data_IF_286713527436
#
_entry.id   IF_286713527436
#
_cell.length_a   1.000
_cell.length_b   1.000
_cell.length_c   1.000
_cell.angle_alpha   90.00
_cell.angle_beta   90.00
_cell.angle_gamma   90.00
#
_symmetry.space_group_name_H-M   'P 1'
#
loop_
_entity.id
_entity.type
_entity.pdbx_description
1 polymer ?
#
# COMPACT_ATOMS: atom_id res chain seq x y z
N UNK A 1 -21.78 -61.52 -7.71
CA UNK A 1 -23.02 -62.24 -6.05
C UNK A 1 -23.89 -60.72 -5.95
N UNK A 2 -24.63 -60.45 -6.78
CA UNK A 2 -25.92 -60.70 -6.44
C UNK A 2 -26.36 -58.70 -6.41
N UNK A 3 -26.94 -58.20 -7.11
CA UNK A 3 -27.33 -56.37 -7.13
C UNK A 3 -28.51 -56.85 -5.95
N UNK A 4 -29.25 -57.98 -5.83
CA UNK A 4 -30.59 -58.53 -4.88
C UNK A 4 -29.48 -58.67 -3.10
N UNK A 5 -28.20 -59.34 -3.45
CA UNK A 5 -27.82 -58.99 -1.55
C UNK A 5 -27.23 -57.93 -1.46
N UNK A 6 -26.67 -56.72 -2.22
CA UNK A 6 -26.63 -55.42 -2.34
C UNK A 6 -27.95 -55.20 -1.83
N UNK A 7 -28.66 -54.95 -2.12
CA UNK A 7 -30.35 -54.20 -2.15
C UNK A 7 -30.78 -54.63 -0.50
N UNK A 8 -31.00 -55.95 -0.17
CA UNK A 8 -31.16 -56.20 1.24
C UNK A 8 -29.90 -55.56 1.97
N UNK A 9 -28.83 -56.13 2.09
CA UNK A 9 -27.88 -55.24 3.18
C UNK A 9 -28.30 -53.96 3.18
N UNK A 10 -28.20 -52.95 2.25
CA UNK A 10 -28.80 -51.51 2.70
C UNK A 10 -29.79 -50.77 2.88
N UNK A 11 -30.57 -52.37 3.01
CA UNK A 11 -31.99 -51.86 3.93
C UNK A 11 -31.94 -52.09 5.25
N UNK A 12 -31.23 -52.95 5.40
CA UNK A 12 -31.07 -53.81 6.99
C UNK A 12 -29.74 -52.47 8.13
N UNK A 13 -30.68 -51.76 8.86
CA UNK A 13 -29.60 -50.81 9.96
C UNK A 13 -28.98 -52.13 10.64
N UNK A 14 -27.89 -51.89 11.20
CA UNK A 14 -27.54 -53.09 12.20
C UNK A 14 -27.86 -52.77 13.26
N UNK A 15 -29.07 -52.06 13.85
CA UNK A 15 -29.94 -52.39 14.86
C UNK A 15 -31.09 -53.30 14.33
N UNK A 16 -31.53 -53.05 13.18
CA UNK A 16 -33.22 -53.92 12.59
C UNK A 16 -32.39 -55.28 12.84
N UNK A 17 -30.93 -55.58 12.65
CA UNK A 17 -30.59 -57.12 12.08
C UNK A 17 -30.24 -57.42 13.56
N UNK A 18 -29.76 -56.98 14.63
CA UNK A 18 -29.86 -57.09 16.39
C UNK A 18 -30.85 -57.43 17.11
N UNK A 19 -32.07 -56.41 16.69
CA UNK A 19 -33.34 -57.32 16.79
C UNK A 19 -33.90 -57.81 16.42
N UNK A 20 -33.94 -58.54 14.80
CA UNK A 20 -34.19 -59.75 14.37
C UNK A 20 -33.51 -61.07 14.78
N UNK A 21 -32.30 -60.80 15.46
CA UNK A 21 -31.79 -62.15 15.42
C UNK A 21 -31.85 -62.70 17.41
N UNK A 22 -32.17 -61.82 18.17
CA UNK A 22 -33.27 -61.57 19.01
C UNK A 22 -34.00 -61.90 19.63
N UNK A 23 -35.06 -61.38 18.68
CA UNK A 23 -36.78 -61.89 18.90
C UNK A 23 -36.72 -63.36 18.19
N UNK A 24 -35.75 -63.58 17.37
CA UNK A 24 -35.82 -65.02 16.95
C UNK A 24 -35.36 -66.38 17.94
N UNK A 25 -34.37 -65.76 18.57
CA UNK A 25 -33.28 -66.96 19.71
C UNK A 25 -34.89 -66.65 21.14
N UNK A 26 -35.25 -65.40 21.18
CA UNK A 26 -36.17 -65.29 22.29
C UNK A 26 -37.49 -66.31 21.67
N UNK A 27 -38.05 -66.22 20.78
CA UNK A 27 -38.69 -67.23 19.82
C UNK A 27 -38.31 -68.39 20.14
N UNK A 28 -37.24 -69.20 20.00
CA UNK A 28 -36.85 -70.40 19.71
C UNK A 28 -36.65 -70.85 20.88
N UNK A 29 -36.29 -70.60 21.86
CA UNK A 29 -36.13 -70.56 23.60
C UNK A 29 -37.63 -70.39 24.24
N UNK A 30 -38.52 -69.56 23.92
CA UNK A 30 -39.44 -69.97 24.56
C UNK A 30 -40.30 -71.50 23.89
N UNK A 31 -40.12 -71.35 22.62
CA UNK A 31 -41.03 -73.09 21.56
C UNK A 31 -40.34 -74.06 22.59
N UNK A 32 -38.32 -73.98 22.67
CA UNK A 32 -37.98 -74.85 23.47
C UNK A 32 -38.61 -75.46 25.23
N UNK A 33 -39.03 -74.79 25.72
CA UNK A 33 -39.25 -74.43 27.08
C UNK A 33 -40.72 -74.91 26.96
N UNK A 34 -41.72 -74.33 25.78
CA UNK A 34 -43.71 -74.88 25.64
C UNK A 34 -42.72 -76.22 25.36
N UNK A 35 -42.12 -76.86 24.38
CA UNK A 35 -42.30 -78.24 23.79
C UNK A 35 -41.80 -79.36 25.43
N UNK A 36 -40.73 -78.81 26.35
CA UNK A 36 -40.72 -79.28 27.50
C UNK A 36 -41.86 -79.58 28.30
N UNK A 37 -42.20 -78.54 28.37
CA UNK A 37 -44.06 -78.89 29.56
C UNK A 37 -44.85 -79.66 28.96
N UNK A 38 -45.18 -79.45 27.04
CA UNK A 38 -46.03 -80.27 26.45
C UNK A 38 -45.34 -81.50 26.05
N UNK A 39 -44.35 -82.52 26.71
CA UNK A 39 -43.70 -83.42 26.52
C UNK A 39 -43.98 -84.06 25.25
N UNK A 40 -43.72 -83.24 24.19
CA UNK A 40 -43.50 -83.50 22.88
C UNK A 40 -42.21 -82.55 22.38
N UNK A 41 -41.68 -83.87 20.99
CA UNK A 41 -40.52 -83.43 20.44
C UNK A 41 -39.20 -83.17 21.76
N UNK A 42 -39.11 -84.19 22.50
CA UNK A 42 -38.11 -84.46 23.45
C UNK A 42 -36.35 -84.28 22.37
N UNK A 43 -36.13 -84.30 21.19
CA UNK A 43 -34.82 -84.50 20.29
C UNK A 43 -34.71 -82.80 20.26
N UNK A 44 -36.01 -82.09 20.06
CA UNK A 44 -35.93 -80.42 19.59
C UNK A 44 -35.54 -80.11 20.67
N UNK A 45 -35.63 -80.15 22.01
CA UNK A 45 -35.41 -78.98 23.15
C UNK A 45 -33.99 -79.63 23.52
N UNK A 46 -33.37 -80.90 23.11
CA UNK A 46 -31.88 -81.49 23.66
C UNK A 46 -30.98 -80.90 22.66
N UNK A 47 -31.79 -80.44 20.94
CA UNK A 47 -30.92 -79.84 20.07
C UNK A 47 -31.19 -78.14 20.14
N UNK A 48 -31.90 -77.62 21.19
CA UNK A 48 -32.11 -76.28 21.01
C UNK A 48 -31.08 -75.21 21.55
N UNK A 49 -30.16 -75.66 22.66
CA UNK A 49 -29.33 -75.24 23.31
C UNK A 49 -27.72 -74.84 21.89
N UNK A 50 -27.97 -75.71 21.46
CA UNK A 50 -27.17 -75.87 19.70
C UNK A 50 -27.57 -74.73 19.20
N UNK A 51 -28.96 -75.10 18.58
CA UNK A 51 -29.11 -74.03 17.74
C UNK A 51 -29.04 -72.47 18.12
N UNK A 52 -29.57 -71.79 19.77
CA UNK A 52 -29.31 -70.90 20.12
C UNK A 52 -27.87 -70.17 19.85
N UNK A 53 -26.72 -71.27 20.25
CA UNK A 53 -25.40 -71.13 20.10
C UNK A 53 -25.25 -70.59 18.67
N UNK A 54 -25.54 -71.74 17.72
CA UNK A 54 -25.53 -71.59 16.33
C UNK A 54 -25.70 -70.16 15.47
N UNK A 55 -27.09 -69.67 16.05
CA UNK A 55 -27.60 -68.45 15.59
C UNK A 55 -26.96 -67.38 16.52
N UNK A 56 -26.37 -67.09 17.66
CA UNK A 56 -25.45 -66.36 18.12
C UNK A 56 -24.32 -66.42 17.33
N UNK A 57 -23.54 -67.20 16.76
CA UNK A 57 -22.28 -67.32 15.82
C UNK A 57 -23.07 -66.76 14.38
N UNK A 58 -23.91 -66.84 14.07
CA UNK A 58 -24.22 -66.46 12.81
C UNK A 58 -24.67 -64.87 13.01
N UNK A 59 -25.38 -64.25 13.82
CA UNK A 59 -25.71 -63.04 13.94
C UNK A 59 -23.90 -61.89 14.36
N UNK A 60 -23.09 -63.07 14.63
CA UNK A 60 -21.62 -61.98 14.82
C UNK A 60 -21.34 -62.27 13.68
N UNK A 61 -21.08 -62.93 12.87
CA UNK A 61 -20.86 -62.87 11.49
C UNK A 61 -21.58 -61.69 10.21
N UNK A 62 -22.60 -61.88 11.06
CA UNK A 62 -23.58 -60.59 9.80
C UNK A 62 -23.15 -59.50 10.68
N UNK A 63 -23.25 -59.42 11.81
CA UNK A 63 -22.56 -58.16 12.45
C UNK A 63 -21.15 -57.49 11.76
N UNK A 64 -20.31 -58.39 11.75
CA UNK A 64 -19.13 -58.02 11.32
C UNK A 64 -18.92 -57.47 9.86
N UNK A 65 -19.99 -58.44 8.92
CA UNK A 65 -20.08 -58.27 7.70
C UNK A 65 -20.42 -56.87 7.56
N UNK A 66 -21.54 -56.93 8.19
CA UNK A 66 -21.95 -55.20 8.33
C UNK A 66 -21.38 -53.71 8.29
N UNK A 67 -20.29 -54.28 9.37
CA UNK A 67 -19.35 -53.25 9.63
C UNK A 67 -18.53 -52.78 8.90
N UNK A 68 -17.94 -54.07 8.23
CA UNK A 68 -16.62 -53.90 6.95
C UNK A 68 -17.37 -53.76 5.06
N UNK A 69 -18.90 -53.15 5.37
CA UNK A 69 -19.72 -53.24 4.05
C UNK A 69 -18.75 -51.77 3.68
N UNK A 70 -19.22 -50.89 4.66
CA UNK A 70 -19.41 -49.63 3.63
C UNK A 70 -17.70 -48.82 4.01
N UNK A 71 -16.97 -49.68 4.58
CA UNK A 71 -15.52 -49.30 5.12
C UNK A 71 -14.67 -48.69 3.65
N UNK A 72 -14.77 -47.60 3.90
CA UNK A 72 -13.87 -46.55 3.11
C UNK A 72 -12.58 -45.94 3.80
N UNK A 73 -11.29 -45.86 3.24
CA UNK A 73 -10.28 -45.23 3.49
C UNK A 73 -10.49 -43.63 3.73
N UNK A 74 -11.49 -42.84 2.69
CA UNK A 74 -11.55 -41.65 2.39
C UNK A 74 -12.19 -40.86 3.44
N UNK A 75 -13.00 -41.78 4.05
CA UNK A 75 -13.86 -41.52 5.50
C UNK A 75 -13.60 -42.03 6.43
N UNK A 76 -12.28 -42.53 7.24
CA UNK A 76 -12.28 -42.61 8.56
C UNK A 76 -12.95 -42.97 9.44
N UNK A 77 -13.61 -41.33 9.93
CA UNK A 77 -14.02 -41.41 10.85
C UNK A 77 -15.72 -42.08 10.83
N UNK A 78 -16.38 -41.49 9.89
CA UNK A 78 -17.88 -42.47 9.53
C UNK A 78 -17.37 -43.74 9.59
N UNK A 79 -16.37 -44.12 8.63
CA UNK A 79 -16.21 -45.91 8.73
C UNK A 79 -15.79 -46.42 9.70
N UNK A 80 -15.10 -45.81 10.70
CA UNK A 80 -15.24 -46.46 12.34
C UNK A 80 -16.05 -47.06 13.11
N UNK A 81 -17.28 -44.96 12.96
CA UNK A 81 -18.31 -45.20 13.94
C UNK A 81 -19.13 -46.68 12.85
N UNK A 82 -19.20 -47.12 11.53
CA UNK A 82 -20.46 -47.62 11.20
C UNK A 82 -19.55 -49.03 11.37
N UNK A 83 -18.05 -48.94 11.47
CA UNK A 83 -17.69 -50.36 12.05
C UNK A 83 -18.17 -50.83 13.29
N UNK A 84 -18.02 -49.46 14.20
CA UNK A 84 -18.09 -50.20 15.30
C UNK A 84 -19.73 -50.66 15.97
N UNK A 85 -20.68 -49.72 15.09
CA UNK A 85 -22.05 -50.57 15.24
C UNK A 85 -22.43 -51.79 14.64
N UNK A 86 -21.70 -52.24 14.30
CA UNK A 86 -21.38 -53.59 13.37
C UNK A 86 -20.79 -54.55 14.04
N UNK A 87 -19.38 -54.21 14.74
CA UNK A 87 -19.30 -54.64 16.11
C UNK A 87 -20.09 -54.96 17.09
N UNK A 88 -20.62 -54.12 17.98
CA UNK A 88 -21.87 -53.86 18.51
C UNK A 88 -22.82 -54.91 18.74
N UNK A 89 -23.41 -54.93 17.30
CA UNK A 89 -24.48 -55.82 16.78
C UNK A 89 -24.01 -57.63 17.14
N UNK A 90 -22.86 -57.67 16.46
CA UNK A 90 -22.24 -59.26 16.57
C UNK A 90 -21.50 -59.42 18.45
N UNK A 91 -21.31 -58.33 18.70
CA UNK A 91 -21.16 -58.95 20.18
C UNK A 91 -22.22 -59.40 21.12
N UNK A 92 -23.29 -58.46 20.79
CA UNK A 92 -24.84 -58.56 21.75
C UNK A 92 -25.56 -59.91 21.51
N UNK A 93 -25.58 -60.36 20.12
CA UNK A 93 -26.18 -61.47 19.28
C UNK A 93 -25.74 -62.77 19.66
N UNK A 94 -24.12 -62.68 20.13
CA UNK A 94 -23.42 -63.73 20.13
C UNK A 94 -23.35 -64.21 21.75
N UNK A 95 -23.81 -62.88 23.23
CA UNK A 95 -23.95 -63.19 24.68
C UNK A 95 -25.18 -63.40 24.51
N UNK A 96 -26.43 -63.46 23.88
CA UNK A 96 -27.46 -63.72 24.46
C UNK A 96 -27.65 -65.00 23.55
N UNK A 97 -26.80 -65.43 22.42
CA UNK A 97 -27.17 -66.97 21.66
C UNK A 97 -26.61 -67.46 22.71
N UNK A 98 -24.99 -67.18 23.48
CA UNK A 98 -24.62 -68.42 24.58
C UNK A 98 -25.35 -68.15 25.60
N UNK A 99 -25.55 -67.28 26.29
CA UNK A 99 -26.27 -66.50 27.30
C UNK A 99 -27.74 -67.98 27.41
N UNK A 100 -28.69 -67.73 26.83
CA UNK A 100 -29.79 -68.39 26.66
C UNK A 100 -30.09 -69.65 26.51
N UNK A 101 -28.35 -70.48 25.80
CA UNK A 101 -28.26 -71.65 25.57
C UNK A 101 -27.45 -71.81 26.97
N UNK A 102 -26.89 -71.70 27.63
CA UNK A 102 -26.55 -72.34 28.73
C UNK A 102 -28.06 -72.10 30.14
N UNK A 103 -28.63 -71.35 29.92
CA UNK A 103 -29.22 -71.03 30.78
C UNK A 103 -30.82 -72.31 30.34
N UNK A 104 -30.95 -72.46 29.52
CA UNK A 104 -32.09 -74.01 28.67
C UNK A 104 -31.09 -74.99 28.92
N UNK A 105 -30.09 -75.55 28.89
CA UNK A 105 -29.01 -76.17 29.63
C UNK A 105 -29.47 -76.92 30.69
N UNK A 106 -29.08 -75.30 31.69
CA UNK A 106 -29.33 -75.36 33.43
C UNK A 106 -30.80 -76.12 33.31
N UNK A 107 -31.82 -75.71 32.93
CA UNK A 107 -33.20 -75.73 32.93
C UNK A 107 -33.81 -77.32 32.78
N UNK A 108 -32.99 -77.58 31.73
CA UNK A 108 -32.73 -79.23 30.97
C UNK A 108 -32.55 -79.97 32.29
N UNK A 109 -31.13 -79.56 32.61
CA UNK A 109 -30.41 -80.17 33.78
C UNK A 109 -31.26 -80.39 35.09
N UNK A 110 -31.30 -79.32 35.43
CA UNK A 110 -31.66 -79.52 37.00
C UNK A 110 -33.30 -79.75 37.69
N UNK A 111 -34.10 -79.91 36.26
CA UNK A 111 -35.43 -80.06 37.04
C UNK A 111 -35.79 -81.54 35.45
N UNK A 112 -35.60 -82.73 36.49
CA UNK A 112 -36.02 -84.11 35.98
C UNK A 112 -36.99 -83.89 36.33
N UNK A 113 -37.53 -84.57 35.14
CA UNK A 113 -39.11 -85.24 34.50
C UNK A 113 -39.06 -86.03 35.86
N UNK A 114 -40.30 -86.46 36.64
CA UNK A 114 -40.71 -88.04 36.98
C UNK A 114 -41.11 -89.09 35.98
N UNK A 115 -40.07 -90.35 35.34
CA UNK A 115 -40.26 -91.46 34.56
C UNK A 115 -39.71 -92.22 34.28
N UNK A 116 -38.45 -91.92 34.38
CA UNK A 116 -37.52 -93.16 33.69
C UNK A 116 -36.72 -94.08 34.80
N UNK A 117 -37.29 -95.14 34.84
CA UNK A 117 -36.77 -95.68 36.02
C UNK A 117 -36.70 -97.19 35.05
N UNK A 118 -35.86 -97.79 34.28
CA UNK A 118 -36.00 -99.07 33.85
C UNK A 118 -35.46 -100.24 35.34
N UNK A 119 -35.86 -101.18 35.13
CA UNK A 119 -35.52 -102.43 35.65
C UNK A 119 -34.45 -103.30 35.84
N UNK A 120 -33.31 -103.34 36.93
CA UNK A 120 -32.06 -104.06 36.80
C UNK A 120 -32.62 -105.85 37.44
N UNK A 121 -32.16 -106.93 36.57
CA UNK A 121 -32.48 -107.70 37.34
C UNK A 121 -30.84 -108.51 37.39
N UNK A 122 -30.96 -108.69 38.62
CA UNK A 122 -30.00 -109.64 39.07
C UNK A 122 -27.95 -109.36 39.40
N UNK A 123 -27.89 -109.85 40.64
CA UNK A 123 -26.72 -108.68 40.98
C UNK A 123 -25.36 -109.46 41.42
N UNK A 124 -25.47 -110.58 40.40
CA UNK A 124 -23.92 -111.67 40.20
C UNK A 124 -23.55 -111.22 38.62
N UNK A 125 -24.41 -111.06 37.41
CA UNK A 125 -24.23 -110.71 35.82
C UNK A 125 -23.59 -109.39 36.11
N UNK A 126 -24.03 -108.53 37.08
CA UNK A 126 -23.59 -106.93 37.31
C UNK A 126 -22.24 -106.66 37.72
N UNK A 127 -21.96 -107.25 38.49
CA UNK A 127 -20.46 -107.06 39.55
C UNK A 127 -18.98 -108.20 38.46
N UNK A 128 -19.49 -108.99 37.44
CA UNK A 128 -18.87 -109.60 36.97
C UNK A 128 -18.49 -108.61 35.35
N UNK A 129 -19.75 -107.91 35.03
CA UNK A 129 -20.11 -107.22 33.53
C UNK A 129 -19.00 -105.59 33.80
N UNK A 130 -19.13 -105.05 35.40
CA UNK A 130 -18.68 -104.48 36.09
C UNK A 130 -17.16 -104.13 35.84
N UNK A 131 -16.57 -105.42 36.60
CA UNK A 131 -15.43 -106.00 36.55
C UNK A 131 -14.65 -105.77 35.06
N UNK A 132 -14.80 -106.04 33.97
CA UNK A 132 -14.83 -106.19 32.80
C UNK A 132 -15.04 -105.00 32.12
N UNK A 133 -16.06 -104.34 32.29
CA UNK A 133 -16.20 -102.89 32.22
C UNK A 133 -14.80 -101.80 32.44
N UNK A 134 -14.68 -102.30 33.73
CA UNK A 134 -13.82 -101.17 34.57
C UNK A 134 -12.27 -101.49 33.76
N UNK A 135 -12.05 -102.60 33.39
CA UNK A 135 -10.97 -102.80 33.01
C UNK A 135 -10.90 -102.67 31.44
N UNK A 136 -11.53 -103.00 30.33
CA UNK A 136 -11.72 -101.77 29.28
C UNK A 136 -11.49 -101.08 29.13
N UNK A 137 -12.21 -99.82 30.19
CA UNK A 137 -12.67 -98.70 30.27
C UNK A 137 -10.95 -97.92 30.80
N UNK A 138 -10.41 -98.82 31.74
CA UNK A 138 -9.00 -98.16 32.22
C UNK A 138 -7.86 -98.24 30.81
N UNK A 139 -8.20 -99.38 30.64
CA UNK A 139 -7.08 -99.55 29.60
C UNK A 139 -7.81 -98.64 28.18
N UNK A 140 -9.19 -98.30 27.81
CA UNK A 140 -9.23 -97.80 27.06
C UNK A 140 -9.18 -95.75 27.24
N UNK A 141 -8.95 -95.45 28.18
CA UNK A 141 -8.42 -94.32 29.03
C UNK A 141 -6.85 -94.52 28.65
N UNK A 142 -6.43 -95.12 29.11
CA UNK A 142 -4.47 -95.16 29.02
C UNK A 142 -4.72 -95.01 27.47
N UNK A 143 -5.11 -95.89 26.28
CA UNK A 143 -4.67 -95.73 25.23
C UNK A 143 -5.03 -94.27 24.38
N UNK A 144 -5.90 -93.75 24.91
CA UNK A 144 -6.74 -92.60 25.28
C UNK A 144 -5.77 -91.28 25.09
N UNK A 145 -5.38 -91.22 26.46
CA UNK A 145 -4.35 -90.38 27.26
C UNK A 145 -2.89 -90.46 26.65
N UNK A 146 -2.74 -91.99 26.08
CA UNK A 146 -1.58 -91.55 25.61
C UNK A 146 -1.54 -91.36 24.14
N UNK A 147 -2.87 -91.23 23.37
CA UNK A 147 -2.44 -90.66 21.93
C UNK A 147 -2.65 -89.29 22.32
N UNK A 148 -3.54 -88.52 23.48
CA UNK A 148 -3.60 -87.40 23.72
C UNK A 148 -2.17 -86.56 23.87
N UNK A 149 -1.45 -87.32 24.80
CA UNK A 149 0.02 -87.00 25.01
C UNK A 149 0.78 -86.95 23.60
N UNK A 150 0.81 -87.74 22.72
CA UNK A 150 1.19 -87.46 21.41
C UNK A 150 0.99 -86.21 20.65
N UNK A 151 -0.30 -86.45 20.22
CA UNK A 151 -0.91 -85.60 19.49
C UNK A 151 -0.56 -83.97 20.50
N UNK A 152 -0.58 -83.67 21.59
CA UNK A 152 0.02 -82.45 22.31
C UNK A 152 1.40 -82.40 21.87
N UNK A 153 2.18 -83.17 22.25
CA UNK A 153 3.48 -83.30 21.18
C UNK A 153 3.76 -83.02 20.03
N UNK A 154 3.05 -83.63 19.40
CA UNK A 154 3.43 -82.88 17.79
C UNK A 154 2.23 -81.91 17.64
N UNK A 155 1.27 -81.33 18.32
CA UNK A 155 1.08 -79.99 18.02
C UNK A 155 2.08 -79.16 18.47
N UNK A 156 2.75 -79.38 20.27
CA UNK A 156 3.95 -78.16 20.52
C UNK A 156 5.01 -77.96 19.34
N UNK A 157 5.29 -78.79 18.92
CA UNK A 157 6.67 -78.83 17.99
C UNK A 157 5.81 -78.46 16.61
N UNK A 158 5.15 -78.59 16.17
CA UNK A 158 4.52 -78.29 14.59
C UNK A 158 4.46 -76.17 15.07
N UNK A 159 3.58 -76.06 16.60
CA UNK A 159 3.65 -74.57 16.52
C UNK A 159 4.83 -73.70 16.67
N UNK A 160 5.71 -74.79 17.49
CA UNK A 160 7.13 -74.08 17.50
C UNK A 160 7.94 -74.09 16.22
N UNK A 161 8.21 -75.05 15.88
CA UNK A 161 8.81 -75.12 14.39
C UNK A 161 7.62 -73.76 13.28
N UNK A 162 6.52 -73.07 13.33
CA UNK A 162 5.95 -72.66 12.29
C UNK A 162 6.20 -71.74 13.12
N UNK A 163 6.67 -70.83 14.11
CA UNK A 163 6.84 -69.63 14.83
C UNK A 163 7.68 -69.20 14.62
N UNK A 164 8.87 -70.18 14.83
CA UNK A 164 10.59 -69.76 14.35
C UNK A 164 10.60 -69.90 13.20
N UNK A 165 9.91 -70.16 12.19
CA UNK A 165 9.84 -70.01 10.41
C UNK A 165 9.42 -68.74 10.59
N UNK A 166 8.34 -68.61 11.11
CA UNK A 166 7.30 -67.04 10.93
C UNK A 166 8.70 -65.79 11.55
N UNK A 167 8.80 -65.87 12.66
CA UNK A 167 9.92 -65.07 13.32
C UNK A 167 10.93 -65.09 12.07
N UNK A 168 11.72 -65.96 11.74
CA UNK A 168 12.69 -66.01 10.75
C UNK A 168 12.36 -64.97 8.88
N UNK A 169 11.16 -65.04 8.89
CA UNK A 169 10.78 -64.72 7.40
C UNK A 169 10.61 -63.22 8.20
N UNK A 170 9.61 -62.69 9.42
CA UNK A 170 10.46 -61.21 9.59
C UNK A 170 11.66 -60.80 10.26
N UNK A 171 12.05 -61.75 10.52
CA UNK A 171 13.94 -60.92 10.25
C UNK A 171 14.68 -60.44 9.36
N UNK A 172 14.11 -61.77 8.43
CA UNK A 172 14.99 -61.13 7.03
C UNK A 172 13.94 -60.62 6.29
N UNK A 173 12.75 -60.52 5.98
CA UNK A 173 12.11 -59.28 5.81
C UNK A 173 12.35 -57.72 6.71
N UNK A 174 12.37 -57.24 7.20
CA UNK A 174 13.03 -56.48 8.68
C UNK A 174 14.07 -56.13 7.98
N UNK A 175 15.03 -56.99 7.84
CA UNK A 175 16.86 -56.46 7.31
C UNK A 175 16.87 -55.59 5.72
N UNK A 176 16.20 -56.90 5.17
CA UNK A 176 15.71 -56.25 3.66
C UNK A 176 15.36 -54.65 3.77
N UNK A 177 14.36 -54.67 4.31
CA UNK A 177 13.63 -53.21 4.48
C UNK A 177 14.90 -51.93 5.03
N UNK A 178 14.70 -52.80 5.91
CA UNK A 178 15.85 -51.24 6.95
C UNK A 178 16.99 -51.24 5.72
N UNK A 179 17.51 -52.27 5.12
CA UNK A 179 19.00 -52.42 4.35
C UNK A 179 18.55 -51.42 2.74
N UNK A 180 17.08 -51.69 2.65
CA UNK A 180 17.11 -50.87 1.51
C UNK A 180 15.97 -49.32 1.15
N UNK A 181 15.23 -49.39 1.99
CA UNK A 181 14.63 -48.09 2.66
C UNK A 181 15.34 -47.04 3.39
N UNK A 182 15.98 -47.44 4.53
CA UNK A 182 16.65 -46.62 5.35
C UNK A 182 17.90 -46.32 4.91
N UNK A 183 18.35 -47.16 3.83
CA UNK A 183 19.64 -46.63 3.11
C UNK A 183 19.52 -45.41 2.13
N UNK A 184 18.24 -46.41 1.22
CA UNK A 184 18.05 -45.19 -0.03
C UNK A 184 17.59 -43.61 0.33
N UNK A 185 16.76 -43.80 1.60
CA UNK A 185 16.12 -42.52 2.21
C UNK A 185 17.44 -41.57 3.17
N UNK A 186 18.34 -42.71 3.98
CA UNK A 186 19.53 -41.47 4.20
C UNK A 186 20.37 -40.86 2.82
N UNK A 187 20.26 -41.67 1.91
CA UNK A 187 20.97 -41.52 0.72
C UNK A 187 20.40 -39.59 -0.21
N UNK A 188 19.13 -39.48 0.04
CA UNK A 188 17.95 -39.19 -0.23
C UNK A 188 18.37 -37.52 0.84
N UNK A 189 18.44 -38.27 1.80
CA UNK A 189 18.40 -36.92 3.29
C UNK A 189 19.68 -36.03 2.85
N UNK A 190 20.74 -37.05 2.71
CA UNK A 190 22.23 -36.44 2.21
C UNK A 190 22.47 -35.53 1.43
N UNK A 191 21.75 -36.17 -0.21
CA UNK A 191 21.38 -34.83 -1.45
C UNK A 191 20.50 -33.97 -1.23
N UNK A 192 19.87 -34.10 -0.20
CA UNK A 192 18.78 -32.62 0.11
C UNK A 192 19.52 -31.69 1.04
N UNK A 193 20.21 -31.97 2.02
CA UNK A 193 21.25 -31.71 2.60
C UNK A 193 22.28 -30.38 1.81
N UNK A 194 22.96 -31.32 1.20
CA UNK A 194 23.84 -30.69 0.13
C UNK A 194 23.43 -29.77 -0.86
N UNK A 195 21.83 -29.74 -1.34
CA UNK A 195 21.18 -28.78 -1.95
C UNK A 195 21.21 -27.98 -1.21
N UNK A 196 20.48 -28.06 0.10
CA UNK A 196 20.24 -26.94 1.25
C UNK A 196 21.36 -26.40 1.82
N UNK A 197 22.52 -26.91 2.09
CA UNK A 197 23.56 -26.01 1.91
C UNK A 197 24.09 -25.02 0.84
N UNK A 198 24.13 -25.56 -0.46
CA UNK A 198 24.60 -24.77 -1.14
C UNK A 198 23.11 -23.34 -1.79
N UNK A 199 22.21 -23.99 -1.38
CA UNK A 199 20.89 -22.58 -1.33
C UNK A 199 21.63 -21.64 -0.23
N UNK A 200 21.72 -22.04 1.08
CA UNK A 200 22.07 -21.26 2.10
C UNK A 200 23.30 -19.99 1.83
N UNK A 201 24.38 -21.27 1.10
CA UNK A 201 25.37 -19.91 0.36
C UNK A 201 25.34 -18.66 -0.38
N UNK A 202 24.33 -19.22 -1.42
CA UNK A 202 23.41 -18.91 -2.68
C UNK A 202 22.97 -17.47 -1.75
N UNK A 203 22.35 -17.57 -1.05
CA UNK A 203 21.78 -16.79 0.38
C UNK A 203 22.49 -15.78 0.24
N UNK A 204 23.17 -16.00 0.72
CA UNK A 204 24.26 -14.95 1.90
C UNK A 204 24.99 -14.65 0.80
N UNK A 205 25.23 -15.02 -0.72
CA UNK A 205 26.31 -14.09 -1.42
C UNK A 205 25.09 -12.70 -1.74
N UNK A 206 23.80 -13.57 -2.01
CA UNK A 206 22.73 -12.05 -2.43
C UNK A 206 23.32 -11.48 -1.47
N UNK A 207 22.91 -11.98 -0.23
CA UNK A 207 22.54 -10.72 1.20
C UNK A 207 23.94 -9.48 0.69
N UNK A 208 25.08 -10.27 0.88
CA UNK A 208 25.96 -9.26 0.97
C UNK A 208 25.99 -8.51 -0.24
N UNK A 209 25.58 -8.94 -2.06
CA UNK A 209 25.28 -8.17 -2.83
C UNK A 209 24.05 -7.37 -2.58
N UNK A 210 23.13 -7.74 -1.95
CA UNK A 210 22.21 -6.71 -1.87
C UNK A 210 22.78 -5.61 -0.95
N UNK A 211 23.34 -5.54 0.08
CA UNK A 211 23.92 -4.52 1.56
C UNK A 211 25.12 -3.71 0.19
N UNK A 212 25.80 -4.20 -0.25
CA UNK A 212 26.78 -3.39 -1.73
C UNK A 212 25.81 -1.91 -2.52
N UNK A 213 24.72 -2.90 -2.99
CA UNK A 213 23.43 -1.73 -3.72
C UNK A 213 23.16 -1.13 -2.84
N UNK A 214 22.42 -1.22 -1.38
CA UNK A 214 22.16 -0.11 -0.59
C UNK A 214 22.95 0.96 -0.48
N UNK A 215 24.29 0.59 -0.63
CA UNK A 215 25.13 1.63 0.47
C UNK A 215 25.78 2.35 -0.94
N UNK A 216 25.79 1.54 -2.21
CA UNK A 216 25.92 2.47 -3.08
C UNK A 216 24.52 3.54 -3.51
N UNK A 217 23.48 2.79 -3.55
CA UNK A 217 22.46 3.77 -3.42
C UNK A 217 22.09 5.21 -2.32
N UNK A 218 22.25 4.42 -1.53
CA UNK A 218 22.30 5.67 -0.14
C UNK A 218 22.86 6.78 -0.29
N UNK A 219 24.63 6.24 -1.00
CA UNK A 219 25.52 7.71 -1.31
C UNK A 219 25.22 8.62 -1.97
N UNK A 220 24.83 7.58 -3.72
CA UNK A 220 24.01 8.37 -4.56
C UNK A 220 22.98 9.23 -4.28
N UNK A 221 21.47 8.36 -3.30
CA UNK A 221 20.47 9.58 -3.60
C UNK A 221 20.93 11.03 -2.99
N UNK A 222 21.69 11.22 -2.19
CA UNK A 222 21.78 12.66 -1.77
C UNK A 222 22.93 13.54 -2.68
N UNK A 223 23.37 12.78 -3.33
CA UNK A 223 24.11 13.72 -4.99
C UNK A 223 22.73 13.95 -5.71
N UNK A 224 21.94 13.13 -6.00
CA UNK A 224 20.55 12.99 -6.46
C UNK A 224 19.89 14.44 -6.32
N UNK A 225 19.40 14.04 -4.64
CA UNK A 225 18.60 15.73 -4.34
C UNK A 225 19.56 16.63 -4.32
N UNK A 226 21.10 16.60 -4.12
CA UNK A 226 21.59 18.02 -4.37
C UNK A 226 21.12 18.25 -6.08
N UNK A 227 21.36 17.69 -6.59
CA UNK A 227 21.40 17.66 -8.03
C UNK A 227 19.58 18.51 -8.59
N UNK A 228 18.50 17.74 -7.54
CA UNK A 228 17.51 17.99 -8.19
C UNK A 228 17.11 19.77 -7.37
N UNK A 229 17.93 19.87 -6.02
CA UNK A 229 17.83 21.26 -5.25
C UNK A 229 18.37 22.21 -6.55
N UNK A 230 19.27 21.97 -6.98
CA UNK A 230 20.04 22.87 -8.15
C UNK A 230 19.07 23.37 -9.67
N UNK A 231 18.41 21.77 -9.92
CA UNK A 231 17.78 22.40 -10.92
C UNK A 231 16.63 23.27 -10.56
N UNK A 232 15.61 22.94 -9.60
CA UNK A 232 15.27 23.88 -9.17
C UNK A 232 15.67 25.65 -9.20
N UNK A 233 16.54 25.69 -8.33
CA UNK A 233 17.19 27.01 -8.49
C UNK A 233 17.38 27.73 -9.61
N UNK A 234 17.62 26.73 -10.92
CA UNK A 234 18.16 27.05 -11.98
C UNK A 234 16.86 27.25 -12.59
N UNK A 235 15.77 26.87 -12.37
CA UNK A 235 14.47 26.90 -12.91
C UNK A 235 13.84 28.31 -12.08
N UNK A 236 14.07 28.91 -10.98
CA UNK A 236 13.74 29.74 -10.18
C UNK A 236 14.67 31.21 -11.19
N UNK A 237 15.69 30.75 -11.47
CA UNK A 237 16.48 31.97 -12.26
C UNK A 237 16.24 32.13 -13.43
N UNK A 238 15.33 30.86 -14.21
CA UNK A 238 15.06 31.49 -15.77
C UNK A 238 13.74 32.14 -15.13
N UNK A 239 12.76 31.55 -14.49
CA UNK A 239 11.75 32.58 -14.71
C UNK A 239 11.79 33.59 -13.86
N UNK A 240 12.57 34.24 -12.86
CA UNK A 240 12.91 35.77 -13.47
C UNK A 240 13.71 36.33 -14.21
N UNK A 241 14.76 35.66 -14.94
CA UNK A 241 14.88 36.59 -16.32
C UNK A 241 13.99 36.41 -17.30
N UNK A 242 12.62 35.63 -17.44
CA UNK A 242 11.95 35.93 -17.98
C UNK A 242 10.47 36.47 -17.68
N UNK A 243 10.76 37.06 -16.61
CA UNK A 243 9.67 37.86 -15.75
C UNK A 243 9.89 39.29 -15.87
N UNK A 244 11.96 39.53 -16.82
CA UNK A 244 12.57 40.74 -16.69
C UNK A 244 11.99 41.38 -18.58
N UNK A 245 11.79 40.41 -19.12
CA UNK A 245 11.69 40.28 -20.83
C UNK A 245 10.34 41.89 -21.15
N UNK A 246 8.99 41.22 -20.44
CA UNK A 246 8.15 42.43 -20.83
C UNK A 246 8.54 43.74 -20.39
N UNK A 247 9.66 44.21 -19.33
CA UNK A 247 9.99 45.02 -19.14
C UNK A 247 10.72 46.01 -19.87
N UNK A 248 11.59 44.88 -21.00
CA UNK A 248 12.30 45.10 -21.84
C UNK A 248 11.78 45.58 -23.31
N UNK A 249 10.52 44.71 -23.56
CA UNK A 249 9.76 45.22 -24.58
C UNK A 249 9.34 47.08 -24.14
N UNK A 250 8.30 46.79 -23.14
CA UNK A 250 7.92 48.06 -22.86
C UNK A 250 9.00 49.29 -22.59
N UNK A 251 10.07 49.10 -22.35
CA UNK A 251 11.35 49.95 -22.87
C UNK A 251 11.27 50.65 -24.51
N UNK A 252 11.85 49.42 -25.16
CA UNK A 252 11.84 49.35 -26.92
C UNK A 252 10.68 50.05 -27.35
N UNK A 253 9.33 50.06 -26.90
CA UNK A 253 8.00 50.95 -27.15
C UNK A 253 8.33 52.24 -26.91
N UNK A 254 8.87 52.72 -25.43
CA UNK A 254 9.23 53.54 -25.23
C UNK A 254 10.68 54.37 -26.27
N UNK A 255 11.60 53.52 -26.54
CA UNK A 255 12.41 54.35 -26.86
C UNK A 255 11.88 54.62 -28.61
N UNK A 256 11.23 53.30 -29.14
CA UNK A 256 10.61 53.58 -30.35
C UNK A 256 9.90 54.79 -30.12
N UNK A 257 8.96 55.40 -29.06
CA UNK A 257 8.04 56.76 -29.61
C UNK A 257 9.10 57.73 -29.58
N UNK A 258 9.99 57.81 -28.50
CA UNK A 258 11.38 58.99 -28.85
C UNK A 258 11.31 59.18 -30.06
N UNK A 259 12.15 58.06 -30.60
CA UNK A 259 12.37 57.84 -31.54
C UNK A 259 11.22 58.70 -32.87
N UNK A 260 10.34 58.22 -33.31
CA UNK A 260 9.32 58.90 -34.02
C UNK A 260 9.10 60.38 -33.59
N UNK A 261 9.03 61.12 -32.22
CA UNK A 261 8.97 62.04 -31.85
C UNK A 261 10.04 62.63 -32.55
N UNK A 262 11.37 62.15 -31.92
CA UNK A 262 12.25 63.17 -33.09
C UNK A 262 12.26 63.32 -34.22
N UNK A 263 11.55 62.15 -34.76
CA UNK A 263 11.98 62.17 -36.10
C UNK A 263 10.88 63.32 -36.58
N UNK A 264 9.98 63.18 -36.21
CA UNK A 264 8.87 64.74 -36.41
C UNK A 264 9.43 65.90 -36.04
N UNK A 265 10.06 66.33 -35.06
CA UNK A 265 10.76 67.60 -34.74
C UNK A 265 12.18 67.36 -36.08
N UNK A 266 12.59 66.66 -36.08
CA UNK A 266 13.67 67.08 -37.15
C UNK A 266 12.93 67.47 -38.46
N UNK A 267 11.99 66.95 -38.94
CA UNK A 267 11.02 67.26 -40.34
C UNK A 267 10.43 68.69 -40.09
N UNK A 268 9.48 68.68 -38.77
CA UNK A 268 9.38 70.17 -38.30
C UNK A 268 10.91 71.42 -38.85
N UNK A 269 11.36 71.14 -38.13
CA UNK A 269 13.09 72.09 -38.20
C UNK A 269 12.96 71.83 -40.00
N UNK A 270 13.37 70.91 -40.42
CA UNK A 270 13.14 71.15 -42.06
C UNK A 270 12.20 72.02 -42.62
N UNK A 271 10.72 71.97 -42.48
CA UNK A 271 10.30 72.40 -42.94
C UNK A 271 10.33 74.55 -43.00
N UNK A 272 10.72 74.38 -41.52
CA UNK A 272 11.01 75.79 -40.83
C UNK A 272 12.58 76.49 -41.70
N UNK A 273 13.15 75.38 -42.07
CA UNK A 273 14.12 75.77 -43.04
C UNK A 273 13.95 76.02 -44.35
N UNK A 274 12.77 75.23 -45.18
CA UNK A 274 12.49 75.46 -46.53
C UNK A 274 11.73 76.99 -46.18
N UNK A 275 10.95 77.56 -45.04
CA UNK A 275 10.08 79.07 -44.84
C UNK A 275 11.29 79.87 -44.99
N UNK A 276 12.18 79.85 -44.10
CA UNK A 276 13.87 80.83 -44.01
C UNK A 276 14.10 81.40 -45.50
N UNK A 277 14.27 79.93 -46.17
CA UNK A 277 15.02 80.07 -47.74
C UNK A 277 13.68 81.09 -48.22
N UNK A 278 12.33 80.46 -48.21
CA UNK A 278 11.53 81.64 -48.94
C UNK A 278 11.41 82.87 -48.55
N UNK A 279 11.40 83.06 -47.07
CA UNK A 279 11.41 84.23 -46.85
C UNK A 279 12.89 85.37 -47.25
N UNK A 280 14.07 84.66 -47.76
CA UNK A 280 15.16 84.64 -47.87
C UNK A 280 15.30 85.53 -49.37
N UNK A 281 14.30 84.67 -50.03
CA UNK A 281 13.89 84.88 -51.75
C UNK A 281 13.32 86.08 -51.96
N UNK A 282 12.35 86.71 -50.78
CA UNK A 282 11.33 88.01 -51.10
C UNK A 282 12.47 88.89 -50.27
N UNK A 283 13.21 89.26 -49.49
CA UNK A 283 13.79 90.24 -48.46
C UNK A 283 14.88 90.59 -49.89
N UNK A 284 15.67 89.52 -50.55
CA UNK A 284 16.56 89.84 -51.39
C UNK A 284 16.54 90.77 -52.49
N UNK A 285 15.52 91.01 -53.03
CA UNK A 285 14.78 91.85 -53.93
C UNK A 285 14.57 93.85 -53.93
N UNK A 286 14.17 93.54 -52.50
CA UNK A 286 13.86 94.76 -51.36
C UNK A 286 15.13 95.17 -50.42
N UNK A 287 16.06 94.76 -50.82
CA UNK A 287 17.39 95.34 -49.97
C UNK A 287 18.05 96.16 -50.24
N UNK A 288 17.79 96.97 -51.46
CA UNK A 288 18.39 97.62 -52.32
C UNK A 288 17.25 99.22 -52.06
N UNK A 289 15.85 98.60 -51.87
CA UNK A 289 15.10 99.73 -51.61
C UNK A 289 15.25 100.12 -50.20
N UNK A 290 15.73 99.12 -49.34
CA UNK A 290 15.96 99.66 -47.84
C UNK A 290 17.19 100.57 -47.57
N UNK A 291 18.36 100.41 -48.48
CA UNK A 291 19.11 100.79 -48.14
C UNK A 291 18.87 102.14 -48.94
N UNK A 292 17.92 102.81 -49.90
CA UNK A 292 18.14 103.95 -50.17
C UNK A 292 17.11 104.52 -49.36
N UNK A 293 16.43 104.22 -48.30
CA UNK A 293 15.36 104.90 -47.47
C UNK A 293 16.41 104.88 -46.35
N UNK A 294 17.46 104.22 -46.09
CA UNK A 294 18.39 104.48 -45.06
C UNK A 294 19.16 105.17 -45.56
N UNK A 295 19.67 105.79 -46.69
CA UNK A 295 20.55 106.59 -47.03
C UNK A 295 19.55 108.14 -47.02
N UNK A 296 18.20 108.49 -47.18
CA UNK A 296 17.69 109.23 -46.97
C UNK A 296 17.54 109.56 -45.44
N UNK A 297 17.51 108.89 -44.46
CA UNK A 297 17.35 108.83 -43.08
C UNK A 297 18.56 109.84 -43.30
N UNK A 298 19.88 109.49 -42.98
CA UNK A 298 21.02 110.36 -42.99
C UNK A 298 21.20 111.60 -43.28
N UNK A 299 20.18 111.82 -44.35
CA UNK A 299 19.82 113.94 -44.80
C UNK A 299 18.86 114.26 -43.59
N UNK A 300 18.12 113.45 -43.12
CA UNK A 300 17.31 113.67 -42.53
C UNK A 300 18.07 114.29 -40.87
N UNK A 301 19.34 113.41 -41.04
CA UNK A 301 19.86 113.59 -39.62
C UNK A 301 20.93 114.69 -39.72
N UNK A 302 21.46 115.08 -40.67
CA UNK A 302 22.03 116.61 -41.07
C UNK A 302 21.29 117.49 -40.96
N UNK A 303 20.19 117.72 -40.95
CA UNK A 303 19.27 118.81 -40.91
C UNK A 303 19.19 119.11 -39.63
N UNK A 304 18.81 117.59 -39.13
CA UNK A 304 18.70 117.74 -37.42
C UNK A 304 19.96 118.54 -36.78
N UNK A 305 20.99 118.03 -37.26
CA UNK A 305 22.41 118.22 -36.50
C UNK A 305 22.77 119.99 -36.39
N UNK A 306 22.47 120.50 -37.79
CA UNK A 306 22.89 121.80 -38.17
C UNK A 306 22.38 123.01 -37.34
N UNK A 307 20.34 122.66 -37.04
CA UNK A 307 19.41 123.40 -35.88
C UNK A 307 19.85 122.90 -34.51
N UNK A 308 20.38 122.29 -33.65
CA UNK A 308 20.99 120.98 -32.30
C UNK A 308 22.27 122.19 -32.15
N UNK A 309 23.33 122.23 -33.61
CA UNK A 309 24.41 122.46 -33.31
C UNK A 309 24.63 123.74 -33.26
N UNK A 310 23.29 124.83 -34.12
CA UNK A 310 22.76 126.33 -33.45
C UNK A 310 22.13 126.72 -31.98
N UNK A 311 21.46 125.79 -31.62
CA UNK A 311 20.89 125.51 -30.12
C UNK A 311 21.89 125.48 -29.42
N UNK A 312 23.60 124.41 -29.68
CA UNK A 312 24.45 124.39 -28.62
C UNK A 312 25.02 125.47 -28.88
N UNK A 313 25.12 126.24 -29.47
CA UNK A 313 25.79 127.66 -29.54
C UNK A 313 25.72 128.59 -28.14
N UNK A 314 24.20 128.76 -28.72
CA UNK A 314 23.60 129.63 -27.17
C UNK A 314 23.70 128.79 -25.93
N UNK A 315 23.91 127.44 -25.87
CA UNK A 315 23.83 126.61 -24.92
C UNK A 315 24.75 126.93 -24.12
N UNK A 316 26.37 126.93 -24.82
CA UNK A 316 27.53 127.34 -24.90
C UNK A 316 27.84 128.78 -24.59
N UNK A 317 27.49 129.43 -25.31
CA UNK A 317 27.67 130.75 -24.86
C UNK A 317 26.87 131.15 -23.13
N UNK A 318 25.79 130.62 -22.69
CA UNK A 318 24.99 130.77 -21.58
C UNK A 318 25.59 130.06 -20.26
N UNK A 319 26.75 128.68 -20.66
CA UNK A 319 27.43 127.66 -20.07
C UNK A 319 29.00 128.53 -20.04
N UNK A 320 29.02 129.55 -20.56
CA UNK A 320 30.37 130.05 -20.46
C UNK A 320 30.13 131.24 -19.46
N UNK A 321 29.12 131.87 -19.29
CA UNK A 321 28.54 133.08 -18.38
C UNK A 321 28.51 132.05 -16.71
N UNK A 322 27.67 130.96 -16.81
CA UNK A 322 28.31 130.01 -15.61
C UNK A 322 29.11 129.08 -15.61
N UNK A 323 30.17 128.81 -16.02
CA UNK A 323 31.38 128.85 -15.90
C UNK A 323 32.34 129.95 -15.72
N UNK A 324 32.13 130.82 -15.46
CA UNK A 324 32.45 132.53 -15.33
C UNK A 324 32.33 132.17 -13.68
N UNK A 325 30.88 131.90 -13.13
CA UNK A 325 30.52 132.12 -11.99
C UNK A 325 31.39 130.22 -11.13
N UNK A 326 30.80 129.28 -12.07
CA UNK A 326 31.64 128.25 -11.04
C UNK A 326 33.43 128.45 -10.85
N UNK A 327 34.05 128.97 -11.68
CA UNK A 327 35.67 129.32 -11.38
C UNK A 327 35.92 129.99 -10.02
N UNK A 328 34.46 130.74 -9.81
CA UNK A 328 34.88 131.58 -8.80
C UNK A 328 34.62 130.91 -7.55
N UNK A 329 33.51 129.70 -7.46
CA UNK A 329 33.14 129.36 -6.59
C UNK A 329 34.11 127.79 -6.78
N UNK A 330 34.64 127.48 -7.50
CA UNK A 330 35.95 126.62 -7.60
C UNK A 330 36.96 126.89 -7.09
N UNK A 331 37.63 128.22 -7.23
CA UNK A 331 38.55 128.90 -6.51
C UNK A 331 38.75 128.76 -4.85
N UNK A 332 36.97 128.98 -4.75
CA UNK A 332 36.98 129.33 -3.19
C UNK A 332 36.91 127.61 -2.42
N UNK A 333 36.52 126.81 -3.72
CA UNK A 333 36.21 125.51 -3.04
C UNK A 333 37.65 124.50 -3.01
N UNK A 334 38.58 125.47 -4.22
CA UNK A 334 40.24 124.70 -3.60
C UNK A 334 40.85 125.35 -2.57
N UNK A 335 40.40 126.20 -2.22
CA UNK A 335 40.78 126.78 -0.78
C UNK A 335 40.36 125.71 0.55
N UNK A 336 39.23 125.04 -0.14
CA UNK A 336 38.30 123.85 0.89
C UNK A 336 38.92 122.71 0.34
N UNK A 337 39.66 122.37 -0.81
CA UNK A 337 39.92 121.05 -1.43
C UNK A 337 41.72 120.76 -0.54
N UNK A 338 41.79 120.84 0.73
CA UNK A 338 42.66 120.13 1.47
C UNK A 338 42.43 119.26 1.95
N UNK A 339 40.78 118.57 2.20
CA UNK A 339 40.61 117.66 2.83
C UNK A 339 39.47 117.37 1.77
N UNK A 340 40.08 115.46 1.61
CA UNK A 340 38.82 114.37 1.03
C UNK A 340 39.00 113.20 2.11
N UNK A 341 37.48 112.72 2.45
CA UNK A 341 37.90 111.61 3.20
C UNK A 341 37.12 110.25 2.48
N UNK A 342 37.55 109.43 3.17
CA UNK A 342 37.18 107.85 2.51
C UNK A 342 35.98 107.15 2.85
N UNK A 343 34.94 108.00 2.94
CA UNK A 343 33.38 107.80 3.40
C UNK A 343 32.68 107.43 2.43
N UNK A 344 33.27 108.40 1.62
CA UNK A 344 32.34 108.55 0.10
C UNK A 344 32.72 106.90 -0.65
N UNK A 345 33.77 106.30 -0.91
CA UNK A 345 33.92 105.22 -1.64
C UNK A 345 33.50 103.97 -0.72
N UNK A 346 33.67 104.07 0.41
CA UNK A 346 32.77 102.74 1.25
C UNK A 346 31.10 102.93 1.20
N UNK A 347 30.75 104.22 0.96
CA UNK A 347 29.15 103.84 0.89
C UNK A 347 28.74 103.13 -0.90
N UNK A 348 28.88 103.51 -1.34
CA UNK A 348 29.16 102.54 -2.96
C UNK A 348 29.44 101.47 -3.00
N UNK A 349 30.17 100.85 -2.17
CA UNK A 349 30.60 99.11 -1.94
C UNK A 349 29.29 98.90 -1.24
N UNK A 350 29.37 99.44 -0.31
CA UNK A 350 28.22 98.92 0.77
C UNK A 350 26.54 98.77 0.37
N UNK A 351 26.51 99.23 -0.86
CA UNK A 351 25.16 99.18 -1.36
C UNK A 351 25.12 98.11 -2.71
N UNK A 352 25.91 97.33 -3.36
CA UNK A 352 26.18 96.82 -3.80
C UNK A 352 25.83 95.58 -3.36
N UNK A 353 26.84 95.22 -1.99
CA UNK A 353 26.95 94.26 -1.36
C UNK A 353 25.78 93.64 -0.70
N UNK A 354 24.63 94.65 -0.16
CA UNK A 354 23.41 94.26 0.55
C UNK A 354 22.89 93.99 -0.58
N UNK A 355 22.66 94.49 -1.65
CA UNK A 355 21.56 94.36 -2.63
C UNK A 355 21.46 92.75 -3.64
N UNK A 356 23.19 92.26 -3.74
CA UNK A 356 23.43 90.90 -3.89
C UNK A 356 23.50 89.93 -2.64
N UNK A 357 23.51 90.23 -1.79
CA UNK A 357 23.08 89.29 -0.55
C UNK A 357 22.10 88.87 -0.33
N UNK A 358 20.57 89.81 -0.93
CA UNK A 358 19.43 89.77 -0.47
C UNK A 358 18.51 88.99 -1.60
N UNK A 359 19.15 89.27 -2.78
CA UNK A 359 18.95 88.31 -3.87
C UNK A 359 19.18 86.52 -3.91
N UNK A 360 20.49 86.58 -3.19
CA UNK A 360 20.98 84.91 -2.53
C UNK A 360 20.46 84.36 -1.60
N UNK A 361 19.52 85.53 -0.60
CA UNK A 361 18.90 84.68 0.65
C UNK A 361 17.40 84.04 -0.27
N UNK A 362 16.97 84.76 -0.99
CA UNK A 362 15.77 84.83 -1.97
C UNK A 362 15.74 83.28 -2.92
N UNK A 363 16.52 83.22 -3.56
CA UNK A 363 17.03 82.24 -4.01
C UNK A 363 17.20 80.59 -3.39
N UNK A 364 18.01 80.98 -2.36
CA UNK A 364 18.18 79.99 -0.93
C UNK A 364 16.48 79.41 -0.74
N UNK A 365 15.91 80.06 -0.39
CA UNK A 365 14.15 80.18 0.00
C UNK A 365 13.33 78.92 -1.35
N UNK A 366 13.61 79.87 -2.32
CA UNK A 366 12.65 79.17 -3.58
C UNK A 366 13.39 77.52 -3.59
N UNK A 367 14.52 77.51 -3.40
CA UNK A 367 15.56 76.03 -3.42
C UNK A 367 14.94 75.11 -2.56
N UNK A 368 14.81 75.53 -1.37
CA UNK A 368 14.67 74.73 -0.79
C UNK A 368 12.70 74.19 -0.46
N UNK A 369 11.95 74.97 -0.87
CA UNK A 369 10.38 74.65 -1.08
C UNK A 369 10.25 73.82 -2.02
N UNK A 370 10.96 74.01 -3.09
CA UNK A 370 11.27 73.05 -4.47
C UNK A 370 11.62 71.40 -4.13
N UNK A 371 12.90 71.78 -2.97
CA UNK A 371 13.30 69.96 -2.37
C UNK A 371 12.31 69.80 -1.66
N UNK A 372 11.53 70.71 -0.62
CA UNK A 372 10.71 69.71 -0.10
C UNK A 372 9.43 69.40 -0.68
N UNK A 373 8.42 70.10 -1.62
CA UNK A 373 7.88 69.29 -2.50
C UNK A 373 7.99 68.41 -3.35
N UNK A 374 9.38 68.04 -3.77
CA UNK A 374 9.85 66.93 -4.51
C UNK A 374 9.80 65.67 -3.49
N UNK A 375 10.02 65.84 -2.29
CA UNK A 375 10.59 65.09 -1.39
C UNK A 375 9.01 64.25 -1.01
N UNK A 376 8.12 65.52 -0.41
CA UNK A 376 6.42 64.87 -0.26
C UNK A 376 5.70 64.02 -1.72
N UNK A 377 6.40 64.79 -2.88
CA UNK A 377 5.92 63.60 -3.84
C UNK A 377 6.30 62.36 -4.07
N UNK A 378 8.02 61.83 -3.26
CA UNK A 378 8.35 61.08 -4.03
C UNK A 378 7.53 59.87 -2.08
N UNK A 379 7.52 60.45 -1.03
CA UNK A 379 7.08 60.07 -0.22
C UNK A 379 5.26 59.52 -0.53
N UNK A 380 4.94 59.96 -1.40
CA UNK A 380 3.24 59.87 -1.66
C UNK A 380 3.36 58.53 -2.77
N UNK A 381 4.64 58.37 -3.74
CA UNK A 381 4.14 57.34 -4.66
C UNK A 381 5.28 56.16 -4.07
N UNK A 382 5.68 56.19 -2.89
CA UNK A 382 6.55 55.29 -2.85
C UNK A 382 5.46 54.57 -1.20
N UNK A 383 4.60 55.37 -0.43
CA UNK A 383 3.35 54.72 0.23
C UNK A 383 2.53 53.82 -0.64
N UNK A 384 2.19 54.25 -1.84
CA UNK A 384 1.14 54.05 -2.65
C UNK A 384 1.51 52.81 -3.28
N UNK A 385 2.51 52.74 -4.15
CA UNK A 385 3.52 51.53 -4.56
C UNK A 385 3.28 50.73 -3.26
N UNK A 386 3.80 50.73 -2.67
CA UNK A 386 3.89 49.96 -1.21
C UNK A 386 2.09 49.33 -0.94
N UNK A 387 1.77 50.02 -1.07
CA UNK A 387 -0.08 49.41 -0.58
C UNK A 387 -0.43 48.91 -1.69
N UNK A 388 -0.27 49.09 -2.87
CA UNK A 388 -0.71 48.30 -4.25
C UNK A 388 -0.15 46.99 -4.44
N UNK A 389 1.41 46.76 -3.97
CA UNK A 389 1.94 45.73 -3.61
C UNK A 389 1.68 44.65 -2.22
N UNK A 390 1.24 45.73 -1.32
CA UNK A 390 0.42 44.69 -0.09
C UNK A 390 -0.45 43.97 -0.50
N UNK A 391 -1.38 44.76 -1.41
CA UNK A 391 -3.07 44.29 -1.59
C UNK A 391 -2.70 43.01 -2.56
N UNK A 392 -1.51 43.36 -4.23
CA UNK A 392 -1.86 41.93 -5.08
C UNK A 392 -0.59 40.97 -3.70
N UNK A 393 -0.32 41.18 -3.05
CA UNK A 393 0.53 40.23 -2.23
C UNK A 393 -0.50 38.92 -1.38
N UNK A 394 -1.36 39.60 -0.99
CA UNK A 394 -2.74 39.64 -0.29
C UNK A 394 -3.89 38.21 -1.06
N UNK A 395 -3.78 39.12 -2.65
CA UNK A 395 -4.39 38.08 -3.51
C UNK A 395 -3.95 37.15 -4.18
N UNK A 396 -2.04 36.52 -3.99
CA UNK A 396 -1.70 36.19 -4.53
C UNK A 396 -1.80 35.26 -3.29
N UNK A 397 -1.64 35.38 -2.11
CA UNK A 397 -1.99 34.19 -1.18
C UNK A 397 -2.74 33.54 -1.03
N UNK A 398 -4.13 34.48 -0.79
CA UNK A 398 -5.38 33.67 -0.72
C UNK A 398 -5.54 32.53 -1.95
N UNK A 399 -4.97 33.36 -3.24
CA UNK A 399 -4.90 32.55 -4.68
C UNK A 399 -4.43 31.37 -4.35
N UNK A 400 -2.90 30.96 -4.12
CA UNK A 400 -2.10 30.11 -3.19
C UNK A 400 -3.05 29.28 -2.33
N UNK A 401 -3.31 29.51 -1.39
CA UNK A 401 -4.19 28.76 -0.14
C UNK A 401 -5.42 28.26 -0.78
N UNK A 402 -6.27 28.28 -1.71
CA UNK A 402 -7.52 28.06 -2.22
C UNK A 402 -7.02 26.89 -3.27
N UNK A 403 -5.76 27.14 -3.99
CA UNK A 403 -4.73 26.12 -5.59
C UNK A 403 -4.60 25.31 -4.03
N UNK A 404 -3.40 25.51 -3.09
CA UNK A 404 -3.33 24.09 -2.33
C UNK A 404 -4.46 23.37 -1.81
N UNK A 405 -4.97 24.31 -1.38
CA UNK A 405 -6.45 23.36 -0.81
C UNK A 405 -7.67 22.49 -1.60
N UNK A 406 -7.39 23.07 -2.70
CA UNK A 406 -7.71 21.88 -4.09
C UNK A 406 -7.06 20.99 -4.39
N UNK A 407 -5.46 21.07 -4.45
CA UNK A 407 -4.21 19.94 -4.54
C UNK A 407 -4.78 19.15 -3.70
N UNK A 408 -4.30 19.76 -2.29
CA UNK A 408 -4.70 18.89 -1.33
C UNK A 408 -5.51 17.41 -1.24
N UNK A 409 -6.69 18.11 -1.40
CA UNK A 409 -8.53 17.27 -1.33
C UNK A 409 -8.25 16.35 -2.27
N UNK A 410 -7.67 16.93 -4.07
CA UNK A 410 -7.81 16.13 -4.64
C UNK A 410 -6.45 14.87 -4.65
N UNK A 411 -5.42 14.81 -4.28
CA UNK A 411 -4.21 14.12 -3.71
C UNK A 411 -5.09 13.05 -2.66
N UNK A 412 -5.97 13.45 -1.74
CA UNK A 412 -6.42 12.71 -0.43
C UNK A 412 -7.77 12.31 -1.41
N UNK A 413 -8.23 12.29 -2.29
CA UNK A 413 -9.20 11.49 -2.58
C UNK A 413 -8.99 10.64 -3.91
N UNK A 414 -7.57 11.07 -4.63
CA UNK A 414 -6.95 10.21 -5.19
C UNK A 414 -5.99 8.71 -4.53
N UNK A 415 -5.32 9.29 -3.19
CA UNK A 415 -5.14 8.71 -2.49
C UNK A 415 -6.03 7.40 -1.78
N UNK A 416 -7.41 7.97 -1.18
CA UNK A 416 -8.27 7.09 -0.66
C UNK A 416 -8.98 6.10 -2.19
N UNK A 417 -9.15 6.38 -2.96
CA UNK A 417 -9.63 5.48 -3.97
C UNK A 417 -8.68 4.28 -4.74
N UNK A 418 -7.52 5.20 -4.56
CA UNK A 418 -6.34 3.84 -4.91
C UNK A 418 -6.23 3.08 -3.59
N UNK A 419 -6.37 3.29 -2.72
CA UNK A 419 -6.70 2.71 -1.26
C UNK A 419 -7.91 1.68 -0.83
N UNK A 420 -9.06 2.20 -1.57
CA UNK A 420 -9.92 1.78 -2.07
C UNK A 420 -9.90 0.63 -2.54
N UNK A 421 -9.70 0.79 -3.84
CA UNK A 421 -8.92 -0.34 -4.82
C UNK A 421 -8.31 -1.25 -4.33
N UNK A 422 -7.07 -0.82 -4.25
CA UNK A 422 -6.29 -1.98 -3.61
C UNK A 422 -6.77 -3.06 -2.63
N UNK A 423 -7.23 -2.50 -1.32
CA UNK A 423 -7.85 -3.43 -0.48
C UNK A 423 -9.30 -4.21 -1.13
N UNK A 424 -10.16 -3.44 -2.05
CA UNK A 424 -10.94 -4.58 -2.69
C UNK A 424 -10.40 -5.36 -3.34
N UNK A 425 -9.44 -5.10 -4.11
CA UNK A 425 -8.51 -5.87 -4.62
C UNK A 425 -7.98 -7.41 -3.84
N UNK A 426 -7.18 -6.99 -3.03
CA UNK A 426 -6.81 -8.02 -1.98
C UNK A 426 -7.60 -8.75 -0.98
N UNK A 427 -8.92 -8.14 -0.68
CA UNK A 427 -10.09 -8.81 -0.17
C UNK A 427 -10.57 -9.96 -1.42
N UNK A 428 -10.86 -9.41 -2.50
CA UNK A 428 -11.12 -10.59 -3.56
C UNK A 428 -9.66 -11.58 -3.39
N UNK A 429 -8.92 -11.10 -4.30
CA UNK A 429 -7.59 -12.12 -3.65
C UNK A 429 -7.74 -13.22 -3.05
N UNK A 430 -7.53 -12.69 -1.67
CA UNK A 430 -8.04 -13.63 -0.58
C UNK A 430 -8.75 -14.33 -0.21
N UNK A 431 -10.63 -13.73 -0.87
CA UNK A 431 -11.26 -14.74 -1.19
C UNK A 431 -11.20 -16.14 -1.76
N UNK A 432 -10.56 -15.21 -3.32
CA UNK A 432 -10.20 -16.63 -3.73
C UNK A 432 -8.89 -17.58 -4.05
N UNK A 433 -8.38 -17.07 -3.24
CA UNK A 433 -7.00 -17.83 -2.66
C UNK A 433 -7.97 -18.87 -1.93
N UNK A 434 -8.74 -18.27 -0.70
CA UNK A 434 -9.20 -19.32 0.62
C UNK A 434 -10.42 -20.32 -0.67
N UNK A 435 -11.04 -19.93 -1.58
CA UNK A 435 -11.91 -20.80 -2.16
C UNK A 435 -10.87 -21.80 -3.07
N UNK A 436 -9.72 -21.49 -3.30
CA UNK A 436 -8.89 -22.30 -4.57
C UNK A 436 -8.24 -23.27 -3.07
N UNK A 437 -7.95 -22.99 -1.74
CA UNK A 437 -7.80 -23.82 -0.84
C UNK A 437 -8.70 -24.66 -0.17
N UNK A 438 -9.82 -24.25 -0.07
CA UNK A 438 -11.12 -25.43 -0.27
C UNK A 438 -11.34 -26.18 -1.23
N UNK A 439 -11.24 -25.60 -2.84
CA UNK A 439 -10.90 -26.79 -3.90
C UNK A 439 -10.19 -28.05 -3.69
N UNK A 440 -9.05 -27.37 -3.49
CA UNK A 440 -8.05 -28.08 -3.08
C UNK A 440 -8.36 -29.41 -2.63
N UNK A 441 -8.38 -28.69 -1.22
CA UNK A 441 -9.00 -29.78 -0.15
C UNK A 441 -9.92 -31.08 -0.54
N UNK A 442 -11.03 -30.26 -0.83
CA UNK A 442 -12.34 -31.34 -1.35
C UNK A 442 -12.20 -31.94 -2.58
N UNK A 443 -11.02 -31.58 -3.16
CA UNK A 443 -10.33 -32.54 -4.71
C UNK A 443 -9.30 -33.27 -3.98
N UNK A 444 -8.47 -33.30 -3.29
CA UNK A 444 -7.83 -34.06 -2.23
C UNK A 444 -9.00 -35.20 -1.21
N UNK A 445 -9.65 -34.22 -0.89
CA UNK A 445 -10.95 -35.72 -0.73
C UNK A 445 -11.33 -35.93 -1.00
N UNK A 446 -12.08 -35.94 -2.87
CA UNK A 446 -12.31 -36.55 -4.10
C UNK A 446 -11.45 -37.75 -4.02
N UNK A 447 -10.28 -37.15 -4.62
CA UNK A 447 -9.26 -38.12 -4.69
C UNK A 447 -8.83 -38.95 -4.01
N UNK A 448 -9.41 -38.81 -2.52
CA UNK A 448 -9.16 -40.14 -1.27
C UNK A 448 -10.19 -40.92 -2.09
N UNK A 449 -11.50 -40.37 -1.89
CA UNK A 449 -12.92 -41.20 -1.93
C UNK A 449 -12.66 -42.17 -3.64
N UNK A 450 -11.86 -41.29 -4.60
CA UNK A 450 -11.98 -42.46 -5.92
C UNK A 450 -10.74 -43.16 -5.59
N UNK A 451 -9.90 -43.38 -4.84
CA UNK A 451 -8.40 -44.31 -4.88
C UNK A 451 -9.40 -45.44 -3.64
N UNK A 452 -10.22 -45.68 -3.12
CA UNK A 452 -10.48 -46.23 -2.34
C UNK A 452 -11.71 -47.16 -2.65
#
# INVERSE_FOLDING_TARGET
MSEFLRSVFVALSPDAVTEGFLSLMLVLFALALVCRFVRRADEFVEQAPGLLTSLGILGTFTGVIIGLFEFSLADIDESIATLLDGLKTAFITSVCGIGLSIVLRALTRFIPVPGDVAEVTDLADIRDALQQLQSELVQGQERQLKQSENQLSDFSKQVSQALVEQMEQVVVRFNERVENQFGENMTRFGENFARFDAMVETLTQEYKAHEERVEYWSEHCDTAVMGLVQVARDLQTIHQQLAEVPQFFDGMESVNAQAREQMQAVTEQLDRYRGVAAQMQNVLPHLGERIDQFVKGIDVVQQVMTSDMQQSLVSIAKQSELLGAQIQAVSGAFEKMSSLDADFIQGLVQDSVTTHRNGMQELALQQARTHQEMVDALSHVIRKSLGDAENSIGKQYQLVERKMEEEVEGVMSAMGQALATISGQFTRDYRQLVAQMQRLNQSAERAREEVA
#
